data_IF_505401174647
#
_entry.id   IF_505401174647
#
_cell.length_a   1.000
_cell.length_b   1.000
_cell.length_c   1.000
_cell.angle_alpha   90.00
_cell.angle_beta   90.00
_cell.angle_gamma   90.00
#
_symmetry.space_group_name_H-M   'P 1'
#
loop_
_entity.id
_entity.type
_entity.pdbx_description
1 polymer ?
#
# COMPACT_ATOMS: atom_id res chain seq x y z
N UNK A 1 6.52 3.57 2.88
CA UNK A 1 7.01 3.91 1.90
C UNK A 1 8.41 4.88 1.63
N UNK A 2 8.28 5.34 1.92
CA UNK A 2 10.04 6.03 3.05
C UNK A 2 11.25 5.26 3.16
N UNK A 3 10.82 4.48 3.94
CA UNK A 3 11.42 3.03 4.60
C UNK A 3 12.19 2.26 3.18
N UNK A 4 11.37 2.04 2.43
CA UNK A 4 11.72 0.96 0.65
C UNK A 4 12.03 2.17 -0.37
N UNK A 5 11.75 3.64 -0.21
CA UNK A 5 12.22 4.42 -0.66
C UNK A 5 11.05 4.12 -2.28
N UNK A 6 10.25 3.91 -2.48
CA UNK A 6 9.29 3.64 -3.01
C UNK A 6 8.25 5.05 -3.16
N UNK A 7 8.33 5.61 -4.92
CA UNK A 7 7.77 6.53 -5.35
C UNK A 7 6.35 6.15 -5.64
N UNK A 8 5.59 7.63 -5.36
CA UNK A 8 4.18 7.39 -6.12
C UNK A 8 3.96 7.18 -7.21
N UNK A 9 4.98 7.18 -8.41
CA UNK A 9 4.81 6.87 -9.82
C UNK A 9 5.21 5.20 -9.77
N UNK A 10 5.58 4.76 -8.88
CA UNK A 10 6.19 3.41 -8.77
C UNK A 10 4.63 2.24 -8.08
N UNK A 11 3.92 3.00 -7.46
CA UNK A 11 2.56 2.69 -6.81
C UNK A 11 1.55 2.64 -7.99
N UNK A 12 1.47 3.56 -8.80
CA UNK A 12 0.39 4.16 -10.39
C UNK A 12 1.26 3.13 -11.24
N UNK A 13 2.61 2.78 -11.53
CA UNK A 13 2.70 1.67 -12.33
C UNK A 13 2.29 0.10 -12.08
N UNK A 14 2.61 0.63 -11.20
CA UNK A 14 2.14 -1.12 -10.37
C UNK A 14 0.32 -1.37 -10.01
N UNK A 15 -0.49 -0.34 -10.41
CA UNK A 15 -2.08 -0.29 -10.65
C UNK A 15 -2.35 0.09 -9.43
N UNK A 16 -1.79 0.53 -8.49
CA UNK A 16 -2.12 1.40 -7.40
C UNK A 16 -2.77 2.50 -7.98
N UNK A 17 -3.77 3.00 -8.10
CA UNK A 17 -4.84 4.22 -8.74
C UNK A 17 -4.81 5.51 -7.98
N UNK A 18 -4.78 6.34 -8.83
CA UNK A 18 -4.61 7.70 -7.15
C UNK A 18 -5.55 7.95 -5.99
N UNK A 19 -6.50 7.78 -6.82
CA UNK A 19 -7.49 8.11 -6.17
C UNK A 19 -7.43 7.00 -4.61
N UNK A 20 -6.89 5.94 -4.75
CA UNK A 20 -6.55 4.81 -3.98
C UNK A 20 -5.39 5.22 -2.82
N UNK A 21 -4.19 5.89 -3.95
CA UNK A 21 -3.20 6.61 -3.13
C UNK A 21 -3.84 7.48 -1.88
N UNK A 22 -4.58 8.47 -2.66
CA UNK A 22 -5.04 9.47 -1.94
C UNK A 22 -5.77 9.03 -0.42
N UNK A 23 -6.81 7.88 -0.78
CA UNK A 23 -7.35 7.37 0.41
C UNK A 23 -6.20 7.07 1.50
N UNK A 24 -5.19 6.55 0.96
CA UNK A 24 -4.15 5.75 1.58
C UNK A 24 -3.34 7.05 2.55
N UNK A 25 -2.97 7.85 2.43
CA UNK A 25 -2.50 8.65 2.55
C UNK A 25 -3.65 9.95 3.65
N UNK A 26 -4.64 10.20 3.41
CA UNK A 26 -5.87 10.44 3.83
C UNK A 26 -5.91 9.45 5.05
N UNK A 27 -5.14 8.15 5.91
CA UNK A 27 -5.38 7.25 6.22
C UNK A 27 -7.11 6.76 6.19
N UNK A 28 -7.73 6.28 5.13
CA UNK A 28 -8.89 5.74 5.25
C UNK A 28 -8.73 3.96 5.19
N UNK A 29 -10.10 3.81 5.06
CA UNK A 29 -10.27 2.09 4.90
C UNK A 29 -9.76 1.45 3.33
N UNK A 30 -9.06 0.60 3.21
CA UNK A 30 -8.85 0.28 2.20
C UNK A 30 -9.22 -1.33 1.75
N UNK A 31 -9.25 -1.63 0.54
CA UNK A 31 -9.48 -3.40 0.43
C UNK A 31 -8.31 -4.41 0.42
N UNK A 32 -8.56 -5.47 0.56
CA UNK A 32 -7.72 -6.65 0.73
C UNK A 32 -6.84 -6.66 -0.29
N UNK A 33 -7.67 -6.31 -2.14
CA UNK A 33 -7.33 -6.56 -3.01
C UNK A 33 -6.00 -5.10 -3.54
N UNK A 34 -6.46 -4.61 -2.39
CA UNK A 34 -5.38 -3.14 -2.40
C UNK A 34 -4.43 -3.54 -1.61
N UNK A 35 -4.13 -4.11 -0.33
CA UNK A 35 -3.48 -4.71 0.28
C UNK A 35 -2.37 -5.15 -0.06
N UNK A 36 -3.08 -6.76 -0.86
CA UNK A 36 -2.18 -7.50 -1.75
C UNK A 36 -1.73 -6.96 -2.55
N UNK A 37 -1.84 -5.50 -3.67
CA UNK A 37 -1.00 -5.24 -4.64
C UNK A 37 0.25 -4.78 -3.85
N UNK A 38 -0.27 -3.70 -2.66
CA UNK A 38 0.70 -3.22 -1.97
C UNK A 38 1.90 -4.01 -1.30
N UNK A 39 1.56 -5.07 -0.98
CA UNK A 39 2.09 -6.23 -0.42
C UNK A 39 3.60 -6.71 -1.57
N UNK A 40 2.67 -6.73 -3.05
CA UNK A 40 3.81 -7.23 -3.91
C UNK A 40 4.79 -6.12 -4.54
N UNK A 41 4.29 -4.92 -4.45
CA UNK A 41 5.22 -3.94 -4.45
C UNK A 41 6.47 -3.53 -3.67
N UNK A 42 5.82 -3.96 -2.51
CA UNK A 42 6.80 -3.91 -0.56
C UNK A 42 7.99 -4.41 -1.03
N UNK A 43 7.70 -5.78 -2.12
CA UNK A 43 8.57 -7.33 -1.59
C UNK A 43 7.96 -7.72 -0.33
N UNK A 44 7.18 -7.70 0.15
CA UNK A 44 6.89 -8.21 1.66
C UNK A 44 5.54 -9.23 1.66
N UNK A 45 6.19 -10.31 1.66
CA UNK A 45 5.26 -11.86 1.73
C UNK A 45 4.38 -11.88 2.74
N UNK A 46 4.27 -11.16 4.23
CA UNK A 46 3.60 -11.28 5.22
C UNK A 46 2.89 -10.03 5.21
N UNK A 47 1.20 -9.90 4.91
CA UNK A 47 0.70 -9.27 5.29
C UNK A 47 0.61 -8.67 6.72
N UNK A 48 0.95 -8.97 7.87
CA UNK A 48 1.27 -8.56 9.05
C UNK A 48 2.23 -7.04 9.52
N UNK A 49 3.58 -7.85 8.70
CA UNK A 49 4.18 -6.48 8.50
C UNK A 49 3.40 -5.29 7.99
N UNK A 50 2.40 -4.96 6.82
CA UNK A 50 1.94 -4.06 6.34
C UNK A 50 0.48 -3.31 7.39
N UNK A 51 0.32 -4.07 7.57
CA UNK A 51 -1.08 -3.94 8.92
C UNK A 51 -0.90 -3.65 10.14
N UNK A 52 -1.49 -2.94 10.84
CA UNK A 52 -1.25 -3.14 12.47
C UNK A 52 -2.53 -3.33 13.57
N UNK A 53 -3.01 -4.41 13.93
CA UNK A 53 -4.43 -4.44 14.49
C UNK A 53 -3.77 -3.70 16.02
N UNK A 54 -5.13 -2.70 16.07
CA UNK A 54 -5.11 -2.18 17.23
C UNK A 54 -6.15 -3.35 17.96
N UNK A 55 -6.12 -3.45 19.38
CA UNK A 55 -7.54 -4.45 20.12
C UNK A 55 -7.79 -3.05 20.65
#
# INVERSE_FOLDING_TARGET
MEQKVISQYQLLKHGIDNKTLDSLKKNKNITLNTLEKLSKILECDDLNMLVKFYD
#
